data_IF_316688667759
#
_entry.id   IF_316688667759
#
_cell.length_a   1.000
_cell.length_b   1.000
_cell.length_c   1.000
_cell.angle_alpha   90.00
_cell.angle_beta   90.00
_cell.angle_gamma   90.00
#
_symmetry.space_group_name_H-M   'P 1'
#
loop_
_entity.id
_entity.type
_entity.pdbx_description
1 polymer ?
#
# COMPACT_ATOMS: atom_id res chain seq x y z
N UNK A 1 39.94 10.76 -51.55
CA UNK A 1 38.30 11.71 -50.74
C UNK A 1 38.05 10.74 -49.29
N UNK A 2 38.82 11.66 -48.14
CA UNK A 2 39.06 10.66 -47.08
C UNK A 2 37.47 11.32 -46.20
N UNK A 3 37.05 10.09 -45.47
CA UNK A 3 35.46 10.36 -45.04
C UNK A 3 35.60 11.18 -43.92
N UNK A 4 35.20 12.36 -43.55
CA UNK A 4 34.91 13.12 -42.58
C UNK A 4 34.25 12.23 -41.53
N UNK A 5 34.65 11.72 -40.34
CA UNK A 5 34.11 11.28 -39.21
C UNK A 5 33.01 12.41 -38.82
N UNK A 6 31.80 12.11 -38.31
CA UNK A 6 31.08 12.70 -37.85
C UNK A 6 31.03 12.84 -36.25
N UNK A 7 31.67 14.13 -35.76
CA UNK A 7 31.40 14.12 -34.20
C UNK A 7 30.78 13.70 -33.49
N UNK A 8 30.50 12.89 -33.06
CA UNK A 8 29.57 12.58 -31.93
C UNK A 8 29.58 13.75 -31.17
N UNK A 9 28.52 14.42 -31.06
CA UNK A 9 28.57 15.11 -29.97
C UNK A 9 28.07 14.73 -28.53
N UNK A 10 29.18 14.45 -27.86
CA UNK A 10 29.00 14.23 -26.47
C UNK A 10 27.75 14.79 -25.87
N UNK A 11 27.02 14.23 -25.42
CA UNK A 11 25.95 14.79 -24.72
C UNK A 11 26.46 15.21 -23.03
N UNK A 12 26.33 16.23 -23.00
CA UNK A 12 26.93 16.67 -21.83
C UNK A 12 26.14 15.81 -20.73
N UNK A 13 26.60 15.25 -19.45
CA UNK A 13 26.13 14.56 -18.41
C UNK A 13 24.87 15.50 -17.87
N UNK A 14 23.60 14.68 -17.98
CA UNK A 14 22.50 15.39 -17.39
C UNK A 14 22.41 15.47 -15.98
N UNK A 15 22.65 16.60 -15.34
CA UNK A 15 22.73 16.18 -13.80
C UNK A 15 21.39 16.53 -12.90
N UNK A 16 20.18 16.70 -13.89
CA UNK A 16 19.24 16.91 -13.13
C UNK A 16 18.35 16.07 -13.80
N UNK A 17 17.14 15.65 -12.98
CA UNK A 17 16.08 15.04 -13.07
C UNK A 17 14.68 15.82 -12.64
N UNK A 18 13.76 15.21 -13.39
CA UNK A 18 12.28 15.42 -12.39
C UNK A 18 11.92 14.21 -11.74
N UNK A 19 11.02 14.32 -11.10
CA UNK A 19 10.26 13.28 -10.48
C UNK A 19 8.99 13.57 -10.50
N UNK A 20 7.88 12.71 -10.66
CA UNK A 20 6.26 13.57 -10.57
C UNK A 20 5.81 12.79 -9.74
N UNK A 21 5.07 13.38 -9.03
CA UNK A 21 4.48 12.25 -7.67
C UNK A 21 5.43 11.46 -6.61
N UNK A 22 5.01 11.83 -5.16
CA UNK A 22 6.31 11.19 -4.20
C UNK A 22 5.45 10.27 -3.89
N UNK A 23 5.10 8.99 -3.74
CA UNK A 23 4.73 7.65 -3.95
C UNK A 23 5.83 7.04 -3.69
N UNK A 24 5.77 5.67 -3.28
CA UNK A 24 6.71 5.22 -2.92
C UNK A 24 7.37 4.74 -4.26
N UNK A 25 7.34 4.26 -5.43
CA UNK A 25 7.99 4.66 -6.40
C UNK A 25 8.80 6.10 -6.90
N UNK A 26 8.62 7.00 -6.48
CA UNK A 26 8.97 8.55 -6.96
C UNK A 26 10.01 8.66 -5.85
N UNK A 27 9.70 8.67 -4.43
CA UNK A 27 10.59 8.53 -3.49
C UNK A 27 12.03 7.93 -3.24
N UNK A 28 11.68 6.19 -4.18
CA UNK A 28 13.01 5.34 -4.53
C UNK A 28 12.98 6.03 -5.37
N UNK A 29 12.78 6.39 -6.77
CA UNK A 29 13.42 7.36 -7.94
C UNK A 29 14.55 7.86 -7.39
N UNK A 30 13.81 9.04 -6.65
CA UNK A 30 14.49 10.39 -6.53
C UNK A 30 15.70 9.91 -5.57
N UNK A 31 15.55 8.93 -4.27
CA UNK A 31 16.80 8.22 -3.72
C UNK A 31 17.72 8.19 -4.49
N UNK A 32 17.38 7.43 -5.53
CA UNK A 32 18.23 6.54 -6.29
C UNK A 32 19.33 7.44 -7.31
N UNK A 33 18.60 8.01 -7.88
CA UNK A 33 19.53 9.55 -8.29
C UNK A 33 20.11 10.38 -7.83
N UNK A 34 19.74 10.89 -6.69
CA UNK A 34 20.46 11.95 -5.20
C UNK A 34 21.44 10.97 -5.12
N UNK A 35 21.42 9.49 -4.64
CA UNK A 35 22.79 8.70 -4.33
C UNK A 35 23.79 8.54 -5.49
N UNK A 36 23.23 8.18 -6.81
CA UNK A 36 24.27 8.64 -8.31
C UNK A 36 24.63 10.21 -8.17
N UNK A 37 24.55 11.23 -7.61
CA UNK A 37 24.76 12.05 -7.59
C UNK A 37 24.12 13.20 -8.54
N UNK A 38 22.64 12.54 -9.02
CA UNK A 38 21.78 13.48 -9.67
C UNK A 38 21.44 14.66 -8.83
N UNK A 39 21.10 15.51 -9.38
CA UNK A 39 19.93 16.46 -8.91
C UNK A 39 19.02 16.54 -9.06
N UNK A 40 17.53 16.23 -8.37
CA UNK A 40 16.35 15.85 -8.11
C UNK A 40 15.42 16.79 -8.32
N UNK A 41 14.34 17.62 -8.99
CA UNK A 41 13.20 17.67 -8.37
C UNK A 41 11.94 17.03 -8.81
N UNK A 42 11.63 17.15 -7.12
CA UNK A 42 10.43 16.20 -6.55
C UNK A 42 9.48 16.73 -7.14
N UNK A 43 8.28 16.70 -7.81
CA UNK A 43 7.22 17.43 -7.48
C UNK A 43 5.84 16.65 -6.97
N UNK A 44 5.27 17.12 -6.25
CA UNK A 44 3.85 16.44 -4.91
C UNK A 44 3.13 17.03 -4.80
N UNK A 45 2.06 16.84 -5.49
CA UNK A 45 0.39 17.02 -4.96
C UNK A 45 0.27 17.65 -3.73
N UNK A 46 -0.18 16.88 -2.67
CA UNK A 46 -0.06 17.12 -1.72
C UNK A 46 0.72 18.10 -0.92
N UNK A 47 0.51 19.13 -0.08
CA UNK A 47 -0.79 19.11 0.63
C UNK A 47 -1.61 20.44 -0.37
N UNK A 48 -1.44 20.50 -1.43
CA UNK A 48 -1.79 21.63 -1.96
C UNK A 48 -3.40 21.00 -2.61
N UNK A 49 -3.13 19.52 -2.99
CA UNK A 49 -4.14 18.81 -3.62
C UNK A 49 -3.98 17.27 -3.06
N UNK A 50 -5.08 16.26 -2.77
CA UNK A 50 -5.24 15.37 -2.29
C UNK A 50 -5.81 14.51 -3.11
N UNK A 51 -5.56 13.23 -3.51
CA UNK A 51 -7.02 12.17 -3.90
C UNK A 51 -8.06 11.70 -2.76
N UNK A 52 -8.92 11.12 -3.27
CA UNK A 52 -9.68 10.48 -2.82
C UNK A 52 -9.71 9.97 -1.57
N UNK A 53 -8.48 8.84 -2.09
CA UNK A 53 -7.52 7.83 -0.60
C UNK A 53 -6.40 8.52 -0.22
N UNK A 54 -6.07 9.77 0.12
CA UNK A 54 -4.75 10.54 0.45
C UNK A 54 -5.61 11.27 1.57
N UNK A 55 -5.02 11.45 2.71
CA UNK A 55 -5.17 12.41 3.74
C UNK A 55 -4.28 12.86 4.68
N UNK A 56 -2.54 11.81 4.16
CA UNK A 56 -1.80 12.50 5.01
C UNK A 56 -1.27 13.80 3.89
N UNK A 57 -0.26 14.80 4.71
CA UNK A 57 0.85 15.78 4.02
C UNK A 57 1.76 14.66 3.52
N UNK A 58 2.04 13.41 3.87
CA UNK A 58 3.66 13.22 3.76
C UNK A 58 3.69 12.34 2.85
N UNK A 59 4.75 11.93 2.32
CA UNK A 59 5.17 11.19 1.18
C UNK A 59 5.36 9.95 1.67
N UNK A 60 4.59 8.81 0.53
CA UNK A 60 4.85 7.28 0.31
C UNK A 60 3.63 6.90 1.05
N UNK A 61 2.71 7.58 1.22
CA UNK A 61 1.07 7.37 2.12
C UNK A 61 0.77 6.06 1.87
N UNK A 62 0.34 5.08 3.00
CA UNK A 62 -0.08 3.81 2.97
C UNK A 62 -1.42 3.71 2.38
N UNK A 63 -2.38 3.37 1.74
CA UNK A 63 -3.92 4.24 1.35
C UNK A 63 -4.44 2.85 1.93
N UNK A 64 -3.75 1.64 1.33
CA UNK A 64 -4.56 0.33 1.29
C UNK A 64 -4.10 -0.39 3.02
N UNK A 65 -3.20 -0.59 2.74
CA UNK A 65 -3.06 -1.44 4.45
C UNK A 65 -1.77 -1.09 4.88
N UNK A 66 -1.60 -0.78 5.79
CA UNK A 66 0.00 -1.07 6.41
C UNK A 66 1.14 -2.07 6.33
N UNK A 67 0.77 -3.16 5.56
CA UNK A 67 1.87 -4.42 5.26
C UNK A 67 2.34 -4.50 3.97
N UNK A 68 3.70 -4.71 4.14
CA UNK A 68 4.75 -4.96 2.88
C UNK A 68 4.53 -6.50 2.75
N UNK A 69 3.79 -7.31 3.20
CA UNK A 69 3.61 -8.90 2.74
C UNK A 69 5.08 -9.32 3.54
N UNK A 70 5.23 -10.50 3.25
CA UNK A 70 5.83 -11.63 4.39
C UNK A 70 7.63 -10.81 4.45
N UNK A 71 8.49 -11.41 5.17
CA UNK A 71 9.82 -10.52 5.08
C UNK A 71 10.58 -11.96 4.99
N UNK A 72 10.35 -13.06 5.03
CA UNK A 72 10.93 -14.59 5.22
C UNK A 72 11.33 -14.56 3.53
N UNK A 73 13.14 -14.66 2.80
CA UNK A 73 13.55 -14.86 1.69
C UNK A 73 13.00 -16.13 0.70
N UNK A 74 12.70 -17.14 1.95
CA UNK A 74 11.98 -18.33 1.18
C UNK A 74 10.60 -17.56 0.85
N UNK A 75 9.77 -16.52 0.79
CA UNK A 75 8.42 -16.03 0.24
C UNK A 75 9.12 -15.09 -1.26
N UNK A 76 8.54 -15.12 -2.36
CA UNK A 76 9.14 -14.07 -3.60
C UNK A 76 8.55 -13.26 -2.81
N UNK A 77 7.78 -12.42 -1.95
CA UNK A 77 7.47 -10.86 -1.15
C UNK A 77 8.81 -10.69 -0.33
N UNK A 78 9.31 -11.71 0.17
CA UNK A 78 10.54 -11.68 1.23
C UNK A 78 11.67 -11.54 0.59
N UNK A 79 11.76 -12.27 -0.64
CA UNK A 79 13.29 -12.40 -1.62
C UNK A 79 13.52 -11.21 -1.90
N UNK A 80 12.36 -10.31 -3.22
CA UNK A 80 12.38 -9.28 -3.32
C UNK A 80 12.90 -8.00 -2.27
N UNK A 81 12.43 -8.26 -1.00
CA UNK A 81 12.38 -7.04 -0.07
C UNK A 81 14.21 -7.21 0.29
N UNK A 82 14.82 -8.46 0.47
CA UNK A 82 16.24 -8.52 0.75
C UNK A 82 16.75 -7.89 -0.77
N UNK A 83 16.67 -8.21 -2.05
CA UNK A 83 16.95 -7.71 -3.14
C UNK A 83 16.78 -5.87 -2.90
N UNK A 84 15.31 -5.48 -2.66
CA UNK A 84 15.75 -4.51 -3.01
C UNK A 84 16.62 -3.55 -1.54
N UNK A 85 16.49 -3.92 -0.59
CA UNK A 85 17.40 -3.53 0.45
C UNK A 85 18.99 -3.43 0.27
N UNK A 86 19.30 -4.96 -0.59
CA UNK A 86 20.66 -4.42 -0.94
C UNK A 86 21.04 -3.46 -1.86
N UNK A 87 20.02 -3.14 -2.82
CA UNK A 87 19.86 -2.31 -3.73
C UNK A 87 19.98 -0.70 -3.12
N UNK A 88 19.56 -0.27 -1.77
CA UNK A 88 19.57 0.43 -0.76
C UNK A 88 18.23 1.09 -1.05
N UNK A 89 17.29 0.18 -0.93
CA UNK A 89 15.60 1.14 -1.12
C UNK A 89 16.16 1.73 0.21
N UNK A 90 15.38 2.92 0.25
CA UNK A 90 14.65 4.31 1.24
C UNK A 90 13.40 3.31 1.74
N UNK A 91 12.49 3.01 1.24
CA UNK A 91 11.10 2.50 1.95
C UNK A 91 11.61 1.26 2.48
N UNK A 92 12.19 0.56 2.23
CA UNK A 92 12.42 -1.06 3.00
C UNK A 92 13.26 -0.83 4.43
N UNK A 93 14.06 0.48 4.59
CA UNK A 93 14.53 0.85 5.57
C UNK A 93 13.96 1.05 6.09
N UNK A 94 13.03 2.61 5.97
CA UNK A 94 11.82 3.32 6.79
C UNK A 94 10.93 2.36 7.15
N UNK A 95 10.31 0.96 6.56
CA UNK A 95 9.46 0.46 7.04
C UNK A 95 10.30 -0.55 7.88
N UNK A 96 11.18 -1.17 8.15
CA UNK A 96 12.01 -1.92 9.23
C UNK A 96 12.08 -1.03 10.56
N UNK A 97 12.16 0.20 9.88
CA UNK A 97 12.66 1.41 11.40
C UNK A 97 11.08 1.79 12.27
N UNK A 98 10.11 1.57 11.27
CA UNK A 98 8.83 1.51 11.69
C UNK A 98 7.77 0.39 11.71
N UNK A 99 8.40 -1.04 12.29
CA UNK A 99 7.45 -1.82 12.07
C UNK A 99 7.13 -2.14 13.37
N UNK A 100 6.00 -2.82 13.38
CA UNK A 100 4.58 -2.93 14.51
C UNK A 100 4.60 -4.77 14.12
N UNK A 101 4.64 -5.14 14.89
CA UNK A 101 4.00 -7.05 15.36
C UNK A 101 2.92 -7.05 14.31
N UNK A 102 3.28 -8.11 13.53
CA UNK A 102 3.01 -8.86 12.72
C UNK A 102 2.59 -10.14 11.96
N UNK A 103 3.67 -11.19 13.15
CA UNK A 103 3.92 -12.53 12.16
C UNK A 103 5.32 -12.54 11.50
N UNK A 104 4.63 -13.14 10.47
CA UNK A 104 6.09 -13.42 9.42
C UNK A 104 6.48 -12.23 8.50
N UNK A 105 4.98 -11.13 8.75
CA UNK A 105 4.65 -10.20 7.49
C UNK A 105 5.62 -9.15 8.14
N UNK A 106 5.82 -7.98 7.63
CA UNK A 106 6.60 -6.69 7.76
C UNK A 106 5.13 -5.61 7.58
N UNK A 107 5.11 -5.01 8.69
CA UNK A 107 3.85 -4.43 9.16
C UNK A 107 4.46 -3.45 9.44
N UNK A 108 4.17 -2.06 9.49
CA UNK A 108 4.54 -0.50 9.85
C UNK A 108 3.42 0.33 10.50
N UNK A 109 3.58 1.44 11.37
CA UNK A 109 3.36 2.60 11.81
C UNK A 109 2.93 2.90 10.76
N UNK A 110 1.94 3.61 10.34
CA UNK A 110 1.37 4.21 8.64
C UNK A 110 1.95 5.35 8.82
N UNK A 111 1.77 6.13 9.91
CA UNK A 111 2.06 7.32 10.04
C UNK A 111 3.67 7.66 10.07
N UNK A 112 4.28 6.99 11.50
CA UNK A 112 5.49 6.78 11.49
C UNK A 112 6.56 6.94 10.56
N UNK A 113 5.73 5.57 9.38
CA UNK A 113 6.63 5.04 7.80
C UNK A 113 6.55 6.44 6.93
N UNK A 114 5.62 7.04 6.72
CA UNK A 114 5.44 8.21 5.78
C UNK A 114 6.24 9.37 6.33
N UNK A 115 6.09 9.55 7.63
CA UNK A 115 6.75 10.81 8.24
C UNK A 115 8.19 10.82 8.34
N UNK A 116 8.60 9.60 8.25
CA UNK A 116 10.45 8.92 8.16
C UNK A 116 10.57 9.14 6.75
N UNK A 117 9.97 8.66 5.95
CA UNK A 117 10.22 8.94 4.24
C UNK A 117 10.17 10.29 3.88
N UNK A 118 9.13 10.74 4.76
CA UNK A 118 9.42 12.36 4.15
C UNK A 118 10.81 13.03 4.81
N UNK A 119 10.84 12.66 6.41
CA UNK A 119 12.10 13.73 6.77
C UNK A 119 13.26 12.94 5.85
N UNK A 120 13.34 11.80 5.49
CA UNK A 120 14.54 11.66 4.98
C UNK A 120 14.88 12.27 3.37
N UNK A 121 13.69 12.22 2.57
CA UNK A 121 13.90 13.17 0.85
C UNK A 121 13.99 14.30 0.84
N UNK A 122 13.36 15.12 2.49
CA UNK A 122 12.94 16.80 2.80
C UNK A 122 14.37 17.11 3.12
N UNK A 123 15.56 16.00 3.77
CA UNK A 123 16.92 16.26 4.27
C UNK A 123 18.30 15.91 3.48
N UNK A 124 17.69 15.64 1.66
CA UNK A 124 18.74 15.15 1.34
C UNK A 124 19.04 16.30 0.45
N UNK A 125 20.27 16.86 0.34
CA UNK A 125 20.80 18.32 -0.23
C UNK A 125 20.45 18.24 -2.05
N UNK A 126 20.56 16.98 -2.37
CA UNK A 126 20.70 17.12 -3.84
C UNK A 126 18.92 16.58 -4.48
N UNK A 127 18.32 16.67 -3.57
CA UNK A 127 16.41 16.37 -3.75
C UNK A 127 16.02 17.78 -3.55
N UNK A 128 15.47 18.50 -4.16
CA UNK A 128 14.46 19.46 -4.26
C UNK A 128 12.82 18.98 -4.53
N UNK A 129 12.31 19.48 -3.18
CA UNK A 129 10.88 19.09 -3.25
C UNK A 129 10.05 20.35 -3.41
N UNK A 130 9.24 20.25 -4.74
CA UNK A 130 8.78 21.14 -4.95
C UNK A 130 7.09 20.48 -4.85
N UNK A 131 6.20 21.06 -3.72
CA UNK A 131 4.85 21.17 -3.36
C UNK A 131 3.73 21.81 -4.21
N UNK A 132 3.01 21.19 -5.28
CA UNK A 132 1.75 21.56 -6.48
C UNK A 132 1.44 20.53 -7.25
N UNK A 133 0.78 20.18 -7.96
CA UNK A 133 0.12 20.03 -8.85
C UNK A 133 0.96 20.11 -10.38
N UNK A 134 1.47 19.35 -10.86
CA UNK A 134 2.11 19.06 -12.33
C UNK A 134 0.90 19.22 -13.34
N UNK A 135 0.21 19.23 -14.11
CA UNK A 135 -0.60 19.89 -15.29
C UNK A 135 -0.08 19.70 -16.38
N UNK A 136 1.39 19.92 -16.57
CA UNK A 136 1.83 19.65 -17.57
C UNK A 136 3.26 18.61 -17.79
N UNK A 137 3.67 17.71 -18.33
CA UNK A 137 4.85 17.21 -18.69
C UNK A 137 5.98 17.99 -18.66
N UNK A 138 6.92 17.85 -18.26
CA UNK A 138 7.89 18.84 -18.92
C UNK A 138 8.43 17.88 -20.32
N UNK A 139 9.03 19.26 -21.15
CA UNK A 139 9.51 18.36 -22.81
C UNK A 139 10.97 18.26 -22.62
N UNK A 140 11.35 18.99 -20.87
CA UNK A 140 13.08 19.10 -21.60
C UNK A 140 13.64 18.17 -20.11
N UNK A 141 14.84 17.18 -20.79
CA UNK A 141 15.51 17.09 -19.56
C UNK A 141 15.02 15.35 -19.47
N UNK A 142 15.35 14.50 -17.98
CA UNK A 142 14.86 13.33 -17.85
C UNK A 142 14.02 13.87 -16.67
N UNK A 143 12.45 13.24 -17.01
CA UNK A 143 10.94 13.47 -16.29
C UNK A 143 11.08 12.08 -16.18
N UNK A 144 10.46 11.09 -14.70
CA UNK A 144 10.17 10.43 -14.57
C UNK A 144 8.65 10.32 -13.61
N UNK A 145 7.53 10.27 -14.33
CA UNK A 145 6.08 10.59 -13.90
C UNK A 145 6.23 8.62 -12.69
N UNK A 146 5.68 8.90 -11.66
CA UNK A 146 5.96 8.01 -10.42
C UNK A 146 4.90 8.44 -9.73
N UNK A 147 3.40 9.21 -10.65
CA UNK A 147 2.60 9.64 -9.82
C UNK A 147 1.63 8.34 -9.41
N UNK A 148 1.83 7.10 -10.12
CA UNK A 148 0.51 5.98 -9.28
C UNK A 148 -0.90 5.94 -9.98
N UNK A 149 -1.55 5.65 -9.52
CA UNK A 149 -2.76 5.49 -10.28
C UNK A 149 -3.79 6.60 -9.80
N UNK A 150 -3.32 7.08 -8.68
CA UNK A 150 -4.34 8.20 -8.59
C UNK A 150 -3.92 9.60 -8.71
N UNK A 151 -3.36 9.59 -9.96
CA UNK A 151 -2.58 10.76 -10.12
C UNK A 151 -4.22 11.97 -10.82
N UNK A 152 -3.49 13.06 -11.00
CA UNK A 152 -4.95 14.43 -10.84
C UNK A 152 -5.47 14.10 -12.59
N UNK A 153 -6.52 14.43 -12.32
CA UNK A 153 -6.81 14.58 -14.01
C UNK A 153 -6.28 14.82 -15.00
N UNK A 154 -5.91 16.63 -14.95
CA UNK A 154 -5.14 16.84 -15.63
C UNK A 154 -3.44 16.30 -16.14
N UNK A 155 -2.59 15.49 -15.19
CA UNK A 155 -1.27 14.72 -15.37
C UNK A 155 -2.31 13.31 -15.72
N UNK A 156 -2.97 13.24 -15.54
CA UNK A 156 -3.86 12.10 -16.26
C UNK A 156 -3.93 12.37 -17.74
N UNK A 157 -4.51 13.14 -18.28
CA UNK A 157 -4.60 13.78 -19.20
C UNK A 157 -3.64 13.84 -19.85
N UNK A 158 -2.66 14.35 -19.66
CA UNK A 158 -1.37 14.42 -20.03
C UNK A 158 -0.47 12.89 -20.78
N UNK A 159 -0.10 12.40 -19.66
CA UNK A 159 -0.16 10.68 -20.01
C UNK A 159 -1.28 9.90 -21.21
N UNK A 160 -2.31 9.87 -20.74
CA UNK A 160 -3.08 9.21 -21.60
C UNK A 160 -3.01 9.99 -22.88
N UNK A 161 -1.90 11.24 -23.51
CA UNK A 161 -2.36 11.46 -24.80
C UNK A 161 -0.57 10.87 -25.34
N UNK A 162 0.23 9.94 -23.94
CA UNK A 162 1.77 9.78 -24.88
C UNK A 162 1.20 8.16 -24.40
N UNK A 163 0.46 7.97 -23.71
CA UNK A 163 0.04 6.30 -23.88
C UNK A 163 -1.63 5.86 -23.51
N UNK A 164 -2.20 6.27 -24.73
CA UNK A 164 -3.45 5.73 -24.59
C UNK A 164 -3.51 4.62 -23.96
N UNK A 165 -4.96 4.51 -23.02
CA UNK A 165 -5.39 3.37 -22.79
C UNK A 165 -5.01 1.98 -21.78
N UNK A 166 -3.46 3.26 -21.58
CA UNK A 166 -3.11 2.08 -20.40
C UNK A 166 -3.13 2.94 -18.61
N UNK A 167 -3.95 3.69 -18.55
CA UNK A 167 -4.45 3.90 -16.91
C UNK A 167 -5.33 3.34 -16.92
N UNK A 168 -5.04 2.64 -15.64
CA UNK A 168 -6.05 1.36 -14.60
C UNK A 168 -6.20 1.99 -13.48
N UNK A 169 -6.95 2.11 -12.86
CA UNK A 169 -6.84 2.16 -11.15
C UNK A 169 -8.20 1.18 -10.67
N UNK A 170 -8.06 0.73 -9.22
CA UNK A 170 -8.61 -0.30 -8.70
C UNK A 170 -8.87 0.09 -7.21
N UNK A 171 -9.46 0.91 -6.22
CA UNK A 171 -9.67 1.72 -5.09
C UNK A 171 -10.19 0.51 -4.16
N UNK A 172 -9.45 -0.21 -3.33
CA UNK A 172 -10.22 -0.74 -1.97
C UNK A 172 -9.45 -0.77 -1.00
N UNK A 173 -9.66 -0.09 0.41
CA UNK A 173 -9.25 -0.05 1.86
C UNK A 173 -10.02 -1.25 2.44
N UNK A 174 -8.52 -1.02 3.45
CA UNK A 174 -9.11 -2.25 4.41
C UNK A 174 -9.58 -1.21 5.53
N UNK A 175 -10.52 -1.91 6.35
CA UNK A 175 -11.51 -0.80 7.73
C UNK A 175 -10.19 -1.26 8.76
N UNK A 176 -10.34 -0.32 9.28
CA UNK A 176 -9.43 0.34 10.42
C UNK A 176 -10.24 0.70 11.65
N UNK A 177 -10.40 0.17 13.03
CA UNK A 177 -11.20 -0.11 14.07
C UNK A 177 -10.28 0.30 15.13
N UNK A 178 -10.92 1.48 16.33
CA UNK A 178 -10.38 1.67 17.36
C UNK A 178 -10.03 0.54 18.16
N UNK A 179 -9.06 0.22 19.12
CA UNK A 179 -8.90 -0.91 20.10
C UNK A 179 -10.24 -0.66 21.59
N UNK A 180 -10.26 0.15 21.69
CA UNK A 180 -11.69 0.99 22.24
C UNK A 180 -13.08 0.20 22.05
N UNK A 181 -13.21 0.39 20.56
CA UNK A 181 -14.31 -0.84 19.91
C UNK A 181 -14.20 -1.76 20.23
N UNK A 182 -13.31 -2.65 20.60
CA UNK A 182 -12.99 -4.08 20.80
C UNK A 182 -13.19 -4.56 22.03
N UNK A 183 -14.85 -5.84 22.00
CA UNK A 183 -14.80 -6.26 23.48
C UNK A 183 -13.76 -7.60 23.44
N UNK A 184 -12.42 -7.31 24.46
CA UNK A 184 -11.56 -8.89 24.24
C UNK A 184 -12.31 -9.65 25.23
N UNK A 185 -13.29 -9.65 26.05
CA UNK A 185 -14.04 -10.96 26.19
C UNK A 185 -14.10 -12.04 25.17
N UNK A 186 -14.35 -11.54 24.10
CA UNK A 186 -14.90 -12.49 22.55
C UNK A 186 -13.82 -12.67 22.01
N UNK A 187 -12.76 -11.69 22.03
CA UNK A 187 -11.31 -11.80 21.14
C UNK A 187 -10.22 -12.46 21.86
N UNK A 188 -9.22 -13.00 21.13
CA UNK A 188 -7.84 -13.24 21.70
C UNK A 188 -6.70 -13.31 20.50
N UNK A 189 -5.23 -13.35 21.54
CA UNK A 189 -4.16 -12.63 20.95
C UNK A 189 -3.72 -14.22 20.74
N UNK A 190 -3.33 -14.10 19.20
CA UNK A 190 -2.49 -15.42 18.84
C UNK A 190 -2.12 -15.06 17.18
N UNK A 191 -0.77 -15.42 16.66
CA UNK A 191 -0.49 -15.55 15.63
C UNK A 191 -0.99 -16.79 14.78
N UNK A 192 -1.38 -17.00 13.74
CA UNK A 192 -1.23 -18.06 13.16
C UNK A 192 -0.33 -19.06 12.74
N UNK A 193 -0.11 -20.24 12.79
CA UNK A 193 0.61 -21.27 13.72
C UNK A 193 1.61 -20.99 14.17
N UNK A 194 1.86 -20.15 15.18
CA UNK A 194 2.51 -19.67 16.08
C UNK A 194 3.44 -19.17 15.64
N UNK A 195 3.63 -18.34 14.55
CA UNK A 195 4.92 -17.60 13.91
C UNK A 195 4.51 -16.18 14.35
N UNK A 196 5.67 -15.70 14.35
CA UNK A 196 5.69 -14.22 15.25
C UNK A 196 5.28 -14.45 16.85
N UNK A 197 5.23 -13.83 17.69
CA UNK A 197 5.20 -12.66 18.85
C UNK A 197 3.65 -13.32 18.99
N UNK A 198 3.18 -14.04 20.54
CA UNK A 198 1.85 -14.02 20.90
C UNK A 198 0.44 -13.03 20.49
N UNK A 199 0.90 -11.85 20.76
CA UNK A 199 0.23 -10.49 20.47
C UNK A 199 0.12 -10.26 19.69
N UNK A 200 0.67 -10.37 18.12
CA UNK A 200 0.67 -10.05 17.29
C UNK A 200 -0.42 -9.48 16.07
N UNK A 201 -1.55 -10.84 16.62
CA UNK A 201 -2.84 -9.80 15.83
C UNK A 201 -3.62 -10.24 17.12
N UNK A 202 -5.07 -9.61 16.99
CA UNK A 202 -6.43 -9.68 17.56
C UNK A 202 -7.13 -11.25 16.73
N UNK A 203 -7.97 -11.89 17.50
CA UNK A 203 -8.44 -13.26 16.63
C UNK A 203 -10.21 -12.43 17.31
N UNK A 204 -10.92 -12.30 15.95
CA UNK A 204 -12.71 -12.06 16.82
C UNK A 204 -13.44 -13.52 15.81
N UNK A 205 -12.82 -14.50 16.58
CA UNK A 205 -13.96 -15.74 16.66
C UNK A 205 -15.37 -15.61 16.33
N UNK A 206 -15.84 -16.11 15.56
CA UNK A 206 -17.48 -16.63 14.91
C UNK A 206 -17.61 -18.05 15.21
N UNK A 207 -18.72 -18.56 15.35
CA UNK A 207 -19.55 -19.68 15.45
C UNK A 207 -20.02 -19.85 13.82
N UNK A 208 -20.54 -21.13 13.55
CA UNK A 208 -21.28 -20.95 12.52
C UNK A 208 -22.43 -19.67 12.52
N UNK A 209 -23.89 -20.08 13.11
CA UNK A 209 -24.14 -19.14 13.37
C UNK A 209 -24.40 -17.28 13.27
N UNK A 210 -23.56 -17.10 14.01
CA UNK A 210 -22.91 -15.67 13.85
C UNK A 210 -21.87 -15.75 12.40
N UNK A 211 -21.41 -16.65 11.87
CA UNK A 211 -20.75 -16.46 10.64
C UNK A 211 -21.97 -16.22 9.61
N UNK A 212 -22.89 -17.06 9.26
CA UNK A 212 -24.05 -16.72 8.62
C UNK A 212 -24.90 -15.41 8.59
N UNK A 213 -25.16 -14.80 10.25
CA UNK A 213 -25.58 -13.87 9.64
C UNK A 213 -24.63 -13.11 9.74
N UNK A 214 -23.86 -12.44 9.90
CA UNK A 214 -22.37 -12.17 8.94
C UNK A 214 -22.19 -11.75 7.78
N UNK A 215 -22.44 -13.02 7.23
CA UNK A 215 -22.91 -13.44 5.56
C UNK A 215 -23.54 -12.62 5.07
N UNK A 216 -24.98 -13.19 5.56
CA UNK A 216 -25.86 -12.65 4.91
C UNK A 216 -26.32 -10.87 4.78
N UNK A 217 -26.10 -10.71 6.33
CA UNK A 217 -25.66 -9.06 6.36
C UNK A 217 -25.20 -8.55 5.13
N UNK A 218 -23.71 -8.71 4.92
CA UNK A 218 -22.73 -8.35 4.03
C UNK A 218 -23.34 -8.43 2.47
N UNK A 219 -24.07 -10.06 2.64
CA UNK A 219 -24.49 -9.65 1.05
C UNK A 219 -25.69 -8.59 0.64
N UNK A 220 -26.33 -8.44 2.04
CA UNK A 220 -27.90 -7.19 1.82
C UNK A 220 -27.14 -5.91 1.73
N UNK A 221 -25.51 -5.64 2.52
CA UNK A 221 -25.81 -4.20 2.56
C UNK A 221 -25.76 -3.67 1.24
N UNK A 222 -25.66 -2.02 1.94
CA UNK A 222 -25.53 -1.09 0.64
C UNK A 222 -24.25 -1.03 0.25
N UNK A 223 -23.65 -1.16 -0.78
CA UNK A 223 -22.02 -0.92 -1.40
C UNK A 223 -21.88 0.25 -2.04
N UNK A 224 -20.66 0.83 -1.73
CA UNK A 224 -20.08 1.93 -2.51
C UNK A 224 -20.86 2.49 -3.86
N UNK A 225 -21.22 3.34 -4.11
CA UNK A 225 -21.48 3.28 -5.78
C UNK A 225 -19.57 3.34 -6.66
N UNK A 226 -19.99 2.26 -7.70
CA UNK A 226 -18.92 2.01 -8.29
C UNK A 226 -18.27 3.44 -9.60
N UNK A 227 -17.20 3.38 -9.73
CA UNK A 227 -16.56 4.71 -10.50
C UNK A 227 -16.89 3.89 -11.84
N UNK A 228 -16.89 4.84 -13.03
CA UNK A 228 -16.83 4.18 -13.98
C UNK A 228 -15.49 3.43 -14.47
N UNK A 229 -14.51 3.56 -13.89
CA UNK A 229 -13.81 2.95 -13.88
C UNK A 229 -12.87 1.59 -13.43
N UNK A 230 -14.22 1.48 -12.38
CA UNK A 230 -14.14 -0.02 -11.47
C UNK A 230 -15.01 -1.17 -12.17
N UNK A 231 -15.40 -0.95 -13.11
CA UNK A 231 -16.25 -1.48 -14.31
C UNK A 231 -15.33 -2.54 -15.25
N UNK A 232 -13.84 -2.49 -14.83
CA UNK A 232 -13.26 -3.50 -16.18
C UNK A 232 -12.77 -4.96 -14.96
N UNK A 233 -13.40 -5.55 -16.09
CA UNK A 233 -12.87 -7.41 -15.56
C UNK A 233 -11.70 -7.16 -15.54
N UNK A 234 -10.98 -8.12 -14.48
CA UNK A 234 -9.51 -8.27 -14.15
C UNK A 234 -8.61 -7.74 -13.02
N UNK A 235 -9.50 -7.55 -11.95
CA UNK A 235 -8.93 -7.14 -10.67
C UNK A 235 -7.92 -8.27 -9.91
N UNK A 236 -6.95 -8.14 -9.27
CA UNK A 236 -6.35 -8.67 -8.62
C UNK A 236 -7.10 -9.25 -7.44
N UNK A 237 -7.11 -11.08 -7.16
CA UNK A 237 -7.64 -11.64 -6.31
C UNK A 237 -7.44 -11.20 -4.74
N UNK A 238 -6.30 -10.82 -4.86
CA UNK A 238 -5.86 -10.26 -2.87
C UNK A 238 -6.11 -8.94 -2.77
N UNK A 239 -6.86 -8.26 -3.58
CA UNK A 239 -7.39 -6.71 -3.37
C UNK A 239 -8.93 -6.66 -3.63
N UNK A 240 -9.54 -7.64 -3.35
CA UNK A 240 -10.57 -8.01 -4.11
C UNK A 240 -11.86 -7.76 -2.68
N UNK A 241 -13.04 -6.69 -2.78
CA UNK A 241 -13.13 -6.32 -2.00
C UNK A 241 -14.54 -7.20 -1.25
N UNK A 242 -14.07 -7.73 0.03
CA UNK A 242 -14.58 -8.88 0.97
C UNK A 242 -16.39 -9.09 0.06
N UNK A 243 -17.33 -7.95 0.00
CA UNK A 243 -18.67 -7.98 -0.42
C UNK A 243 -18.44 -8.62 -1.64
N UNK A 244 -17.68 -8.33 -2.98
CA UNK A 244 -17.69 -8.87 -4.07
C UNK A 244 -17.31 -10.30 -3.88
N UNK A 245 -16.18 -10.55 -3.20
CA UNK A 245 -16.02 -12.20 -2.80
C UNK A 245 -17.37 -13.20 -2.07
N UNK A 246 -17.92 -12.34 -1.25
CA UNK A 246 -19.02 -12.78 -0.74
C UNK A 246 -20.34 -13.59 -2.00
N UNK A 247 -20.29 -12.56 -2.64
CA UNK A 247 -21.50 -12.83 -3.78
C UNK A 247 -21.33 -13.70 -4.44
N UNK A 248 -20.13 -14.65 -4.59
CA UNK A 248 -19.04 -15.85 -5.31
C UNK A 248 -19.76 -16.82 -4.51
N UNK A 249 -20.02 -17.06 -3.30
CA UNK A 249 -21.09 -18.00 -2.56
C UNK A 249 -20.53 -17.57 -0.81
N UNK A 250 -20.96 -18.53 -0.30
CA UNK A 250 -20.91 -18.10 1.41
C UNK A 250 -19.28 -18.93 1.74
N UNK A 251 -18.75 -20.11 1.29
CA UNK A 251 -17.44 -20.58 1.76
C UNK A 251 -16.29 -20.16 1.45
N UNK A 252 -16.49 -19.09 0.48
CA UNK A 252 -15.22 -18.29 -0.64
C UNK A 252 -14.58 -17.15 0.19
N UNK A 253 -15.54 -16.27 1.43
CA UNK A 253 -15.02 -15.44 2.30
C UNK A 253 -14.57 -16.08 3.51
N UNK A 254 -14.97 -17.62 4.30
CA UNK A 254 -14.75 -18.38 5.14
C UNK A 254 -13.75 -18.91 4.75
N UNK A 255 -13.32 -19.59 3.62
CA UNK A 255 -11.73 -20.51 3.10
C UNK A 255 -10.63 -19.14 2.58
N UNK A 256 -11.23 -18.08 2.46
CA UNK A 256 -10.35 -16.98 1.89
C UNK A 256 -10.25 -16.02 2.97
N UNK A 257 -10.43 -15.06 3.00
CA UNK A 257 -10.03 -13.88 4.39
C UNK A 257 -10.73 -14.10 6.04
N UNK A 258 -11.28 -14.67 6.10
CA UNK A 258 -11.90 -15.31 7.32
C UNK A 258 -11.63 -16.51 7.55
N UNK A 259 -10.50 -16.92 6.58
CA UNK A 259 -10.00 -18.34 7.04
C UNK A 259 -9.50 -18.87 8.69
N UNK A 260 -10.30 -19.35 9.13
CA UNK A 260 -9.91 -20.20 10.84
C UNK A 260 -8.67 -21.03 10.69
N UNK A 261 -7.69 -21.23 10.09
CA UNK A 261 -6.56 -22.53 9.59
C UNK A 261 -5.81 -21.66 10.56
N UNK A 262 -4.86 -22.59 11.65
CA UNK A 262 -3.66 -22.30 12.28
C UNK A 262 -3.98 -21.38 13.52
N UNK A 263 -5.83 -21.30 14.11
CA UNK A 263 -5.49 -20.49 15.00
C UNK A 263 -6.74 -21.64 15.88
N UNK A 264 -6.43 -21.57 17.28
CA UNK A 264 -7.59 -22.41 18.04
C UNK A 264 -7.48 -20.65 19.21
N UNK A 265 -9.15 -21.21 19.71
CA UNK A 265 -9.98 -19.99 20.81
C UNK A 265 -9.46 -20.83 21.90
N UNK A 266 -8.54 -19.80 22.97
CA UNK A 266 -7.87 -20.39 24.13
C UNK A 266 -9.41 -20.74 24.95
N UNK A 267 -10.64 -20.56 24.81
CA UNK A 267 -11.78 -20.40 25.92
C UNK A 267 -12.66 -21.58 25.41
N UNK A 268 -12.30 -22.06 24.03
CA UNK A 268 -12.49 -23.62 23.51
C UNK A 268 -12.34 -24.51 23.53
N UNK A 269 -10.63 -24.23 23.09
CA UNK A 269 -9.53 -24.83 23.00
C UNK A 269 -9.94 -25.64 21.52
N UNK A 270 -11.24 -25.22 21.02
CA UNK A 270 -11.18 -25.48 19.22
C UNK A 270 -11.04 -24.55 18.36
N UNK A 271 -10.60 -24.94 17.00
CA UNK A 271 -11.26 -24.19 15.73
C UNK A 271 -11.86 -23.51 15.44
N UNK A 272 -12.12 -22.25 15.71
CA UNK A 272 -13.61 -21.65 15.08
C UNK A 272 -13.82 -21.80 13.99
N UNK A 273 -15.19 -21.58 13.62
CA UNK A 273 -15.84 -21.86 12.21
C UNK A 273 -15.34 -20.31 11.54
N UNK A 274 -14.92 -19.57 11.75
CA UNK A 274 -14.79 -18.24 11.12
C UNK A 274 -14.38 -17.32 11.70
N UNK A 275 -13.07 -16.45 11.36
CA UNK A 275 -12.16 -15.37 12.27
C UNK A 275 -12.14 -14.03 11.95
N UNK A 276 -12.69 -12.83 12.01
CA UNK A 276 -11.58 -11.83 11.85
C UNK A 276 -10.48 -11.66 12.64
N UNK A 277 -9.35 -11.30 11.59
CA UNK A 277 -8.32 -10.96 12.12
C UNK A 277 -7.90 -9.60 12.16
N UNK A 278 -7.52 -9.18 13.70
CA UNK A 278 -7.33 -7.46 13.20
C UNK A 278 -5.67 -7.27 13.61
N UNK A 279 -5.10 -6.34 13.31
CA UNK A 279 -3.70 -6.23 13.30
C UNK A 279 -2.92 -4.85 13.80
N UNK A 280 -2.22 -4.64 14.59
CA UNK A 280 -2.10 -3.25 14.92
C UNK A 280 -1.42 -2.08 13.67
N UNK A 281 -2.35 -1.43 13.88
CA UNK A 281 -1.78 0.13 13.02
C UNK A 281 -1.14 0.73 12.85
N UNK A 282 -0.59 0.70 14.32
CA UNK A 282 0.13 1.67 14.70
C UNK A 282 1.06 1.25 15.95
N UNK A 283 2.17 1.85 16.23
CA UNK A 283 3.02 1.25 17.56
C UNK A 283 2.41 1.49 18.88
N UNK A 284 1.46 2.60 18.99
CA UNK A 284 0.84 2.90 20.65
C UNK A 284 -0.10 1.44 20.34
N UNK A 285 -1.04 0.66 19.34
CA UNK A 285 -1.50 -0.42 19.64
C UNK A 285 -3.24 0.23 19.79
N UNK A 286 -3.64 1.39 19.26
CA UNK A 286 -4.76 2.01 19.42
C UNK A 286 -5.28 2.01 18.42
N UNK A 287 -5.06 1.56 17.37
CA UNK A 287 -5.87 1.37 15.45
C UNK A 287 -5.75 -0.14 15.41
N UNK A 288 -6.05 -0.73 15.01
CA UNK A 288 -6.21 -1.99 14.16
C UNK A 288 -6.86 -2.06 13.02
N UNK A 289 -6.13 -2.70 12.41
CA UNK A 289 -6.51 -2.53 10.35
C UNK A 289 -7.52 -4.56 10.58
N UNK A 290 -8.37 -4.59 9.70
CA UNK A 290 -8.93 -5.87 9.29
C UNK A 290 -7.97 -6.59 8.40
N UNK A 291 -7.68 -7.10 9.00
CA UNK A 291 -6.23 -8.03 7.97
C UNK A 291 -6.81 -8.85 6.59
N UNK A 292 -6.49 -8.77 5.77
CA UNK A 292 -6.92 -9.49 4.25
C UNK A 292 -8.27 -9.26 4.13
N UNK A 293 -9.08 -8.33 4.38
CA UNK A 293 -10.49 -7.56 4.23
C UNK A 293 -10.10 -6.34 3.88
N UNK A 294 -10.74 -6.16 2.41
CA UNK A 294 -10.51 -4.93 1.46
C UNK A 294 -12.13 -4.65 1.44
N UNK A 295 -12.44 -3.64 1.66
CA UNK A 295 -14.28 -2.86 1.54
C UNK A 295 -13.79 -1.96 0.25
N UNK A 296 -14.71 -1.59 -0.31
CA UNK A 296 -14.61 -0.70 -1.83
C UNK A 296 -14.55 0.42 -0.68
N UNK A 297 -13.58 1.41 -1.24
CA UNK A 297 -13.89 3.05 -0.21
C UNK A 297 -15.04 3.97 -0.35
N UNK A 298 -15.16 4.56 0.19
CA UNK A 298 -16.38 5.20 0.85
C UNK A 298 -15.91 6.65 0.32
N UNK A 299 -16.50 7.51 -0.39
CA UNK A 299 -16.09 9.03 0.08
C UNK A 299 -16.63 9.70 1.25
#
# INVERSE_FOLDING_TARGET
>A
ATPRRAQEKVKKPMNKATVIGAGFAGVEAARQLSRAGIRVTLCEMKPQKFSPAHSSPNFAELVCSNSFKALRTASAAGELKAEMELLGSLCVSCAKATAVPAGGALAVDRDGFSALVTKTVEADPLIEVVRGEVTEIPADGIVIIAAGPLASDALSGEIEKMCPGHLSFYDAAAPIVSAESLDMSCAFKQSRYDRGGEDDYINCPLSKDEYEAFYEALVGAQSAETHSFDKRKGVYEGCMPIEVMALRGQDTIRFGPMKPVGLRDPRTGHRPWAVLQLRKENSAGTLYTVSYTHLRAHE
#
